data_IF_633631076127
#
_entry.id   IF_633631076127
#
_cell.length_a   1.000
_cell.length_b   1.000
_cell.length_c   1.000
_cell.angle_alpha   90.00
_cell.angle_beta   90.00
_cell.angle_gamma   90.00
#
_symmetry.space_group_name_H-M   'P 1'
#
loop_
_entity.id
_entity.type
_entity.pdbx_description
1 polymer ?
#
# COMPACT_ATOMS: atom_id res chain seq x y z
N UNK A 1 43.79 20.43 4.43
CA UNK A 1 43.90 19.97 3.03
C UNK A 1 44.97 18.39 2.46
N UNK A 2 43.60 17.69 2.57
CA UNK A 2 44.48 16.34 1.54
C UNK A 2 44.23 16.11 0.48
N UNK A 3 45.73 15.38 0.15
CA UNK A 3 46.49 15.47 -1.25
C UNK A 3 46.19 13.84 -1.19
N UNK A 4 45.49 13.94 -2.39
CA UNK A 4 45.25 12.31 -2.57
C UNK A 4 46.38 12.25 -3.91
N UNK A 5 47.03 10.95 -3.53
CA UNK A 5 48.24 10.80 -4.27
C UNK A 5 47.24 9.77 -6.00
N UNK A 6 48.04 11.00 -7.02
CA UNK A 6 47.34 10.27 -8.40
C UNK A 6 47.72 8.15 -8.37
N UNK A 7 46.59 7.88 -8.82
CA UNK A 7 47.16 6.47 -8.92
C UNK A 7 47.40 5.17 -7.77
N UNK A 8 46.74 5.86 -6.64
CA UNK A 8 46.72 4.57 -5.54
C UNK A 8 45.53 4.91 -5.11
N UNK A 9 44.77 3.49 -5.70
CA UNK A 9 43.37 3.07 -5.46
C UNK A 9 43.22 2.43 -3.99
N UNK A 10 42.77 2.49 -2.71
CA UNK A 10 43.30 2.18 -1.66
C UNK A 10 42.51 0.84 -1.68
N UNK A 11 43.32 -0.26 -1.38
CA UNK A 11 42.71 -1.74 -1.43
C UNK A 11 41.13 -1.77 -0.76
N UNK A 12 40.90 -1.29 -0.02
CA UNK A 12 39.96 -0.92 0.86
C UNK A 12 39.05 0.49 1.64
N UNK A 13 38.14 1.07 0.32
CA UNK A 13 37.09 1.99 0.51
C UNK A 13 36.49 1.91 2.11
N UNK A 14 36.46 3.11 2.73
CA UNK A 14 35.37 3.51 3.36
C UNK A 14 33.98 3.59 3.36
N UNK A 15 32.92 3.21 3.38
CA UNK A 15 31.43 3.16 3.04
C UNK A 15 30.93 3.41 4.04
N UNK A 16 30.35 4.54 3.40
CA UNK A 16 29.15 5.54 4.14
C UNK A 16 27.92 5.00 2.95
N UNK A 17 26.88 4.78 4.31
CA UNK A 17 25.75 4.51 3.22
C UNK A 17 24.37 5.15 4.35
N UNK A 18 24.02 5.84 3.27
CA UNK A 18 22.98 6.70 3.74
C UNK A 18 21.85 5.61 3.40
N UNK A 19 20.95 5.06 4.18
CA UNK A 19 19.50 4.21 3.78
C UNK A 19 18.53 4.59 4.12
N UNK A 20 17.41 5.15 3.06
CA UNK A 20 16.20 6.06 3.44
C UNK A 20 15.03 5.32 2.88
N UNK A 21 14.08 5.46 2.64
CA UNK A 21 12.59 4.80 2.54
C UNK A 21 12.23 6.65 1.63
N UNK A 22 12.34 5.76 0.25
CA UNK A 22 11.74 7.34 -0.64
C UNK A 22 10.47 7.29 -0.27
N UNK A 23 9.59 8.23 -0.60
CA UNK A 23 8.11 8.63 -0.66
C UNK A 23 7.33 7.68 -1.28
N UNK A 24 6.43 7.28 -0.04
CA UNK A 24 5.68 6.04 -0.28
C UNK A 24 4.30 6.69 -0.85
N UNK A 25 3.78 6.23 -2.22
CA UNK A 25 2.64 6.59 -2.87
C UNK A 25 1.63 5.54 -3.14
N UNK A 26 0.28 5.58 -2.82
CA UNK A 26 -0.86 4.71 -2.88
C UNK A 26 -1.27 4.92 -4.76
N UNK A 27 -1.30 4.00 -4.75
CA UNK A 27 -1.44 3.15 -6.09
C UNK A 27 -3.03 2.81 -5.93
N UNK A 28 -4.18 3.19 -6.24
CA UNK A 28 -5.15 2.86 -6.48
C UNK A 28 -5.93 1.96 -7.70
N UNK A 29 -6.53 0.62 -7.89
CA UNK A 29 -6.64 0.14 -8.86
C UNK A 29 -8.44 -0.39 -8.16
N UNK A 30 -9.30 0.61 -9.29
CA UNK A 30 -10.51 0.61 -9.00
C UNK A 30 -11.11 -1.09 -9.76
N UNK A 31 -12.10 -1.34 -9.27
CA UNK A 31 -12.63 -2.47 -10.16
C UNK A 31 -14.34 -2.55 -9.94
N UNK A 32 -14.96 -1.86 -11.02
CA UNK A 32 -16.29 -1.32 -11.20
C UNK A 32 -16.80 -2.63 -11.43
N UNK A 33 -18.04 -2.94 -10.78
CA UNK A 33 -18.97 -4.22 -11.15
C UNK A 33 -20.34 -3.30 -10.95
N UNK A 34 -20.89 -3.69 -12.48
CA UNK A 34 -22.08 -3.44 -12.56
C UNK A 34 -23.40 -4.34 -12.26
N UNK A 35 -24.63 -3.88 -11.58
CA UNK A 35 -25.24 -4.64 -11.73
C UNK A 35 -26.69 -4.19 -13.01
N UNK A 36 -26.57 -5.60 -13.42
CA UNK A 36 -27.63 -5.72 -14.62
C UNK A 36 -29.27 -6.79 -14.38
N UNK A 37 -29.52 -6.35 -14.98
CA UNK A 37 -31.45 -7.09 -14.83
C UNK A 37 -31.80 -8.37 -15.77
N UNK A 38 -31.74 -9.08 -15.48
CA UNK A 38 -32.42 -10.20 -16.71
C UNK A 38 -33.57 -9.54 -17.06
N UNK A 39 -33.00 -9.65 -17.94
CA UNK A 39 -34.55 -9.59 -19.47
C UNK A 39 -36.13 -10.56 -19.38
N UNK A 40 -35.68 -11.63 -18.67
CA UNK A 40 -36.29 -12.97 -18.56
C UNK A 40 -36.82 -13.05 -17.98
N UNK A 41 -36.46 -12.36 -16.18
CA UNK A 41 -37.02 -12.74 -14.53
C UNK A 41 -36.84 -11.60 -13.93
N UNK A 42 -36.23 -10.76 -14.34
CA UNK A 42 -36.23 -9.35 -13.36
C UNK A 42 -35.09 -9.46 -12.80
N UNK A 43 -34.39 -10.28 -12.44
CA UNK A 43 -33.58 -10.85 -11.33
C UNK A 43 -32.03 -9.84 -11.95
N UNK A 44 -31.79 -9.42 -10.59
CA UNK A 44 -30.72 -8.38 -10.66
C UNK A 44 -29.35 -9.44 -10.27
N UNK A 45 -28.63 -9.03 -10.88
CA UNK A 45 -27.28 -10.07 -10.95
C UNK A 45 -25.90 -8.81 -11.38
N UNK A 46 -24.67 -9.56 -10.49
CA UNK A 46 -23.65 -8.34 -10.72
C UNK A 46 -22.56 -9.65 -10.44
N UNK A 47 -21.47 -9.32 -11.65
CA UNK A 47 -20.00 -10.38 -12.17
C UNK A 47 -19.36 -10.23 -10.65
N UNK A 48 -18.83 -11.48 -10.15
CA UNK A 48 -17.72 -11.52 -9.07
C UNK A 48 -16.76 -10.68 -9.70
N UNK A 49 -15.60 -10.83 -9.00
CA UNK A 49 -14.32 -9.90 -8.67
C UNK A 49 -13.65 -10.92 -9.24
N UNK A 50 -12.58 -10.67 -10.19
CA UNK A 50 -11.44 -11.69 -10.53
C UNK A 50 -11.19 -12.29 -9.50
N UNK A 51 -10.61 -13.38 -9.70
CA UNK A 51 -9.83 -14.61 -8.43
C UNK A 51 -8.43 -13.53 -7.66
N UNK A 52 -7.78 -12.79 -8.63
CA UNK A 52 -6.15 -11.94 -8.15
C UNK A 52 -6.60 -10.87 -7.62
N UNK A 53 -8.21 -10.28 -7.69
CA UNK A 53 -8.49 -9.12 -6.50
C UNK A 53 -8.26 -9.81 -5.46
N UNK A 54 -7.60 -9.14 -4.40
CA UNK A 54 -7.49 -9.69 -2.72
C UNK A 54 -9.03 -8.96 -2.10
N UNK A 55 -9.64 -9.67 -1.48
CA UNK A 55 -10.95 -9.69 -0.79
C UNK A 55 -11.04 -8.65 0.34
N UNK A 56 -9.91 -8.43 0.86
CA UNK A 56 -9.96 -6.93 1.55
C UNK A 56 -9.32 -5.55 1.04
N UNK A 57 -9.40 -5.55 0.09
CA UNK A 57 -9.11 -4.37 -0.87
C UNK A 57 -8.16 -3.42 -0.56
N UNK A 58 -7.28 -4.69 -0.41
CA UNK A 58 -5.74 -4.02 0.00
C UNK A 58 -4.56 -4.78 -0.51
N UNK A 59 -3.92 -4.00 -1.30
CA UNK A 59 -2.82 -4.81 -2.31
C UNK A 59 -1.94 -5.13 -1.33
N UNK A 60 -0.93 -6.58 -1.77
CA UNK A 60 0.23 -7.26 -0.96
C UNK A 60 0.80 -6.24 0.00
N UNK A 61 1.22 -5.40 -0.26
CA UNK A 61 2.71 -4.29 0.50
C UNK A 61 1.68 -3.62 1.15
N UNK A 62 0.89 -3.27 0.94
CA UNK A 62 -0.23 -2.34 2.18
C UNK A 62 -0.54 -3.46 3.04
N UNK A 63 -1.11 -4.52 2.84
CA UNK A 63 -1.54 -5.85 3.69
C UNK A 63 -0.56 -5.49 4.81
N UNK A 64 0.66 -5.82 4.31
CA UNK A 64 1.98 -6.57 4.69
C UNK A 64 2.52 -5.26 5.94
N UNK A 65 2.37 -3.90 5.34
CA UNK A 65 2.35 -2.75 5.91
C UNK A 65 1.52 -2.65 7.57
N UNK A 66 0.15 -3.04 7.38
CA UNK A 66 -0.85 -2.96 8.17
C UNK A 66 -0.94 -3.79 9.09
N UNK A 67 -0.63 -5.66 8.44
CA UNK A 67 -0.14 -6.47 9.76
C UNK A 67 0.60 -5.87 10.60
N UNK A 68 2.27 -5.67 9.85
CA UNK A 68 3.00 -5.28 10.98
C UNK A 68 2.69 -4.15 12.04
N UNK A 69 1.71 -3.13 11.27
CA UNK A 69 1.67 -2.13 12.21
C UNK A 69 0.74 -2.52 13.35
N UNK A 70 -0.25 -3.13 13.32
CA UNK A 70 -1.09 -4.16 13.60
C UNK A 70 -1.00 -4.68 14.86
N UNK A 71 0.40 -5.73 14.51
CA UNK A 71 1.00 -6.36 15.44
C UNK A 71 1.65 -6.05 16.09
N UNK A 72 2.67 -4.87 16.03
CA UNK A 72 4.08 -4.54 17.02
C UNK A 72 3.38 -3.10 17.71
N UNK A 73 2.56 -2.30 17.48
CA UNK A 73 2.57 -1.35 17.65
C UNK A 73 0.40 -1.61 18.78
N UNK A 74 -0.33 -2.11 18.53
CA UNK A 74 -1.34 -2.51 18.74
C UNK A 74 -2.53 -1.62 18.35
N UNK A 75 -1.80 -0.74 17.48
CA UNK A 75 -2.22 0.62 17.07
C UNK A 75 -4.04 -0.28 16.30
N UNK A 76 -4.73 0.69 17.03
CA UNK A 76 -6.26 0.67 16.49
C UNK A 76 -6.39 1.17 14.94
N UNK A 77 -6.84 0.77 13.73
CA UNK A 77 -6.97 1.35 12.59
C UNK A 77 -7.08 2.81 12.50
N UNK A 78 -7.67 3.40 13.55
CA UNK A 78 -7.79 5.00 13.81
C UNK A 78 -6.22 6.01 14.02
N UNK A 79 -5.54 5.09 14.23
CA UNK A 79 -4.39 6.05 14.21
C UNK A 79 -3.24 5.71 13.23
N UNK A 80 -3.63 5.04 12.61
CA UNK A 80 -2.91 4.25 11.05
C UNK A 80 -3.13 5.76 10.24
N UNK A 81 -3.71 6.96 10.21
CA UNK A 81 -3.32 8.11 9.42
C UNK A 81 -2.29 9.37 10.53
N UNK A 82 -1.69 9.06 11.15
CA UNK A 82 -0.73 9.86 11.80
C UNK A 82 0.46 9.88 11.60
N UNK A 83 0.41 8.41 10.92
CA UNK A 83 2.07 7.82 10.02
C UNK A 83 2.07 8.70 8.84
N UNK A 84 2.50 10.31 9.10
CA UNK A 84 2.95 11.00 8.00
C UNK A 84 2.96 10.23 6.60
N UNK A 85 3.21 8.97 6.82
CA UNK A 85 3.38 8.06 5.37
C UNK A 85 1.79 7.80 4.78
N UNK A 86 0.68 7.68 5.29
CA UNK A 86 -0.42 7.46 4.84
C UNK A 86 -1.12 8.48 4.68
N UNK A 87 -1.24 9.77 4.53
CA UNK A 87 -1.98 10.85 3.96
C UNK A 87 -2.65 10.54 2.91
N UNK A 88 -1.56 10.23 1.85
CA UNK A 88 -1.27 9.72 0.60
C UNK A 88 -2.67 8.57 0.38
N UNK A 89 -2.49 7.78 1.16
CA UNK A 89 -3.51 6.21 1.36
C UNK A 89 -4.69 6.58 1.86
N UNK A 90 -4.73 7.58 2.62
CA UNK A 90 -6.14 8.28 3.24
C UNK A 90 -6.65 8.69 2.23
N UNK A 91 -5.96 9.23 1.26
CA UNK A 91 -7.17 9.96 0.17
C UNK A 91 -7.15 9.26 -0.75
N UNK A 92 -6.70 7.87 -0.93
CA UNK A 92 -7.25 6.94 -1.71
C UNK A 92 -7.96 5.93 -1.23
N UNK A 93 -8.17 6.24 -0.14
CA UNK A 93 -8.77 4.87 0.99
C UNK A 93 -10.65 5.57 1.06
N UNK A 94 -10.57 7.01 0.80
CA UNK A 94 -11.68 7.66 1.55
C UNK A 94 -12.64 6.61 0.14
N UNK A 95 -12.38 6.16 -0.64
CA UNK A 95 -13.85 5.40 -1.19
C UNK A 95 -14.56 4.21 -0.73
N UNK A 96 -13.76 3.94 0.46
CA UNK A 96 -14.82 2.67 0.96
C UNK A 96 -15.41 2.55 2.14
N UNK A 97 -16.85 3.08 2.94
CA UNK A 97 -17.28 2.77 3.86
C UNK A 97 -17.14 1.72 4.60
N UNK A 98 -17.07 0.72 3.77
CA UNK A 98 -17.72 -0.63 4.70
C UNK A 98 -16.58 -1.58 4.00
N UNK A 99 -14.91 -1.43 4.57
CA UNK A 99 -13.71 -2.36 4.66
C UNK A 99 -14.06 -3.28 6.02
N UNK A 100 -14.89 -3.18 6.87
CA UNK A 100 -14.72 -3.93 8.36
C UNK A 100 -16.30 -4.39 9.02
N UNK A 101 -17.09 -4.39 7.82
CA UNK A 101 -18.42 -4.79 9.04
C UNK A 101 -18.37 -6.52 8.58
N UNK A 102 -17.89 -7.00 10.00
CA UNK A 102 -18.75 -8.37 10.08
C UNK A 102 -19.94 -8.27 10.80
#
# INVERSE_FOLDING_TARGET
MWRAVEGQRPAHPYRDQIVDIPPLSAKGIEHQLHQLECTCCGRKNRAPLPAEVPSLGLGDRLAAVVARFSVEHRQSHRMVPELNIINSVAENIRFKPNIFRY
#
